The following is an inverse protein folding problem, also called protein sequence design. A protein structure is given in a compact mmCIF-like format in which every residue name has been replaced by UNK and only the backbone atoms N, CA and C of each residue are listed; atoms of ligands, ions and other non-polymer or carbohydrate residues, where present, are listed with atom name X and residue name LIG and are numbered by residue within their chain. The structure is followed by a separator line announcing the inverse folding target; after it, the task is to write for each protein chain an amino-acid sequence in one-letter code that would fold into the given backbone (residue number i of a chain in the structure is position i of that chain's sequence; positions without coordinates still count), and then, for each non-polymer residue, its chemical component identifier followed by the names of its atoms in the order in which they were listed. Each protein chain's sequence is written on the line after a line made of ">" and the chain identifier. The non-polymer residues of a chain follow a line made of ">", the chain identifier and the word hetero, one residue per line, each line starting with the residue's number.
data_IF_073298050758
#
_entry.id   IF_073298050758
#
_cell.length_a   1.000
_cell.length_b   1.000
_cell.length_c   1.000
_cell.angle_alpha   90.00
_cell.angle_beta   90.00
_cell.angle_gamma   90.00
#
_symmetry.space_group_name_H-M   'P 1'
#
loop_
_entity.id
_entity.type
_entity.pdbx_description
1 polymer ?
#
# COMPACT_ATOMS: atom_id res chain seq x y z
N UNK A 1 25.57 -11.10 -15.09
CA UNK A 1 24.29 -11.67 -15.56
C UNK A 1 23.62 -13.17 -14.77
N UNK A 2 22.48 -12.42 -14.25
CA UNK A 2 21.85 -13.64 -13.58
C UNK A 2 20.29 -13.74 -14.46
N UNK A 3 20.12 -14.95 -14.47
CA UNK A 3 19.08 -15.60 -15.50
C UNK A 3 17.50 -15.50 -14.97
N UNK A 4 17.46 -14.52 -13.73
CA UNK A 4 15.61 -14.74 -13.29
C UNK A 4 15.17 -13.78 -13.28
N UNK A 5 15.52 -12.92 -14.30
CA UNK A 5 14.49 -11.34 -14.87
C UNK A 5 13.56 -10.86 -14.06
N UNK A 6 13.50 -11.04 -12.47
CA UNK A 6 12.73 -10.10 -11.58
C UNK A 6 12.89 -8.92 -11.22
N UNK A 7 13.06 -7.74 -12.51
CA UNK A 7 13.78 -6.82 -11.94
C UNK A 7 12.33 -6.30 -11.19
N UNK A 8 13.29 -5.49 -9.88
CA UNK A 8 12.23 -4.64 -9.14
C UNK A 8 11.73 -4.30 -9.18
N UNK A 9 10.41 -3.93 -9.53
CA UNK A 9 9.41 -3.00 -9.56
C UNK A 9 8.53 -2.95 -8.32
N UNK A 10 9.22 -1.97 -7.13
CA UNK A 10 8.07 -1.35 -6.57
C UNK A 10 6.84 -1.49 -6.84
N UNK A 11 6.30 -2.52 -6.36
CA UNK A 11 4.86 -2.42 -6.56
C UNK A 11 3.90 -1.48 -5.66
N UNK A 12 3.28 -0.75 -6.24
CA UNK A 12 2.49 0.24 -5.57
C UNK A 12 1.76 -0.40 -4.84
N UNK A 13 1.06 0.48 -3.77
CA UNK A 13 0.11 0.74 -2.80
C UNK A 13 -1.67 0.52 -3.65
N UNK A 14 -1.06 -1.17 -4.38
CA UNK A 14 -2.04 -1.00 -4.82
C UNK A 14 -3.20 -1.65 -4.46
N UNK A 15 -4.80 -0.67 -3.85
CA UNK A 15 -5.83 -1.59 -4.06
C UNK A 15 -5.87 -2.50 -4.81
N UNK A 16 -5.39 -3.48 -5.15
CA UNK A 16 -5.22 -4.67 -6.33
C UNK A 16 -6.60 -5.50 -6.61
N UNK A 17 -7.23 -4.98 -7.87
CA UNK A 17 -7.96 -5.79 -8.74
C UNK A 17 -7.02 -7.55 -8.09
N UNK A 18 -7.59 -8.18 -7.29
CA UNK A 18 -7.14 -9.74 -7.35
C UNK A 18 -8.21 -10.36 -8.18
N UNK A 19 -7.79 -10.38 -9.49
CA UNK A 19 -8.42 -11.02 -10.71
C UNK A 19 -8.86 -12.60 -10.44
N UNK A 20 -9.21 -12.89 -9.90
CA UNK A 20 -9.57 -14.80 -9.02
C UNK A 20 -10.40 -15.20 -10.42
N UNK A 21 -9.66 -15.21 -11.54
CA UNK A 21 -10.36 -16.45 -12.54
C UNK A 21 -10.81 -17.46 -11.75
N UNK A 22 -11.86 -17.63 -11.77
CA UNK A 22 -12.94 -18.16 -10.93
C UNK A 22 -13.47 -20.11 -12.24
N UNK A 23 -12.22 -20.98 -11.81
CA UNK A 23 -12.24 -22.10 -12.25
C UNK A 23 -12.83 -23.35 -11.29
N UNK A 24 -13.85 -23.19 -11.60
CA UNK A 24 -14.73 -24.19 -10.29
C UNK A 24 -14.17 -25.59 -10.42
N UNK A 25 -14.81 -26.13 -9.02
CA UNK A 25 -14.43 -27.26 -8.33
C UNK A 25 -15.03 -27.05 -6.73
N UNK A 26 -16.10 -27.88 -6.83
CA UNK A 26 -17.19 -28.47 -5.48
C UNK A 26 -16.24 -28.56 -4.26
N UNK A 27 -16.39 -27.71 -3.37
CA UNK A 27 -15.67 -28.06 -2.04
C UNK A 27 -16.69 -27.06 -0.54
N UNK A 28 -17.45 -27.69 -0.19
CA UNK A 28 -17.84 -27.84 1.05
C UNK A 28 -17.05 -27.13 1.82
N UNK A 29 -15.90 -26.49 2.34
CA UNK A 29 -15.11 -26.14 3.31
C UNK A 29 -15.09 -25.06 3.63
N UNK A 30 -15.64 -24.84 4.91
CA UNK A 30 -15.66 -23.29 5.46
C UNK A 30 -14.15 -23.32 5.94
N UNK A 31 -13.13 -23.28 4.94
CA UNK A 31 -11.74 -22.45 5.21
C UNK A 31 -11.96 -21.08 5.45
N UNK A 32 -10.67 -20.43 6.48
CA UNK A 32 -10.34 -19.32 6.49
C UNK A 32 -10.25 -18.55 5.44
N UNK A 33 -11.61 -17.81 4.60
CA UNK A 33 -10.87 -16.49 3.44
C UNK A 33 -9.93 -15.52 3.67
N UNK A 34 -9.43 -14.80 2.54
CA UNK A 34 -8.47 -14.06 2.71
C UNK A 34 -9.09 -12.87 2.22
N UNK A 35 -9.92 -12.33 3.28
CA UNK A 35 -10.68 -10.94 2.97
C UNK A 35 -9.54 -9.00 2.30
N UNK A 36 -8.17 -9.47 3.14
CA UNK A 36 -7.41 -7.95 3.10
C UNK A 36 -6.22 -8.63 3.47
N UNK A 37 -5.34 -7.42 3.15
CA UNK A 37 -4.19 -7.67 3.31
C UNK A 37 -3.01 -6.55 3.24
N UNK A 38 -2.55 -6.06 4.40
CA UNK A 38 -1.84 -5.22 4.62
C UNK A 38 -0.15 -4.89 4.69
N UNK A 39 0.90 -4.75 4.00
CA UNK A 39 2.19 -5.10 4.21
C UNK A 39 3.14 -3.49 4.34
N UNK A 40 3.62 -3.64 5.72
CA UNK A 40 4.55 -2.60 6.20
C UNK A 40 5.70 -2.67 6.52
N UNK A 41 6.73 -2.08 6.17
CA UNK A 41 8.21 -1.59 6.62
C UNK A 41 8.18 -0.37 7.49
N UNK A 42 9.00 -0.27 8.05
CA UNK A 42 9.95 0.61 8.71
C UNK A 42 10.84 1.51 8.18
N UNK A 43 11.72 1.93 8.68
CA UNK A 43 12.73 2.79 8.96
C UNK A 43 14.23 2.03 8.31
N UNK A 44 14.85 2.09 7.88
CA UNK A 44 16.23 0.99 8.43
C UNK A 44 16.21 -0.52 7.07
N UNK A 45 15.28 -0.54 6.68
CA UNK A 45 15.24 -1.91 5.68
C UNK A 45 15.86 -1.66 4.54
N UNK A 46 16.48 -3.03 4.11
CA UNK A 46 17.06 -3.08 2.79
C UNK A 46 16.20 -3.68 1.81
N UNK A 47 15.33 -2.57 1.58
CA UNK A 47 14.10 -2.76 1.12
C UNK A 47 14.06 -2.12 -0.90
N UNK A 48 14.50 -3.10 -1.32
CA UNK A 48 15.06 -2.37 -2.63
C UNK A 48 13.79 -1.97 -3.53
N UNK A 49 12.98 -0.94 -3.24
CA UNK A 49 12.03 -0.31 -3.98
C UNK A 49 12.74 1.22 -4.06
N UNK A 50 12.66 2.02 -5.15
CA UNK A 50 12.29 4.17 -5.68
C UNK A 50 11.72 4.20 -4.98
N UNK A 51 10.36 3.78 -4.38
CA UNK A 51 9.24 4.14 -3.63
C UNK A 51 9.44 4.68 -2.13
N UNK A 52 10.36 3.45 -1.71
CA UNK A 52 11.01 3.18 -0.14
C UNK A 52 11.93 4.00 -0.39
N UNK A 53 12.82 3.99 -1.35
CA UNK A 53 13.99 4.91 -0.99
C UNK A 53 13.85 6.37 -1.00
N UNK A 54 12.70 6.79 -1.93
CA UNK A 54 12.01 8.51 -2.05
C UNK A 54 11.79 8.65 -0.25
N UNK A 55 10.95 7.34 0.31
CA UNK A 55 10.57 7.76 1.84
C UNK A 55 11.44 8.00 2.56
N UNK A 56 12.42 6.67 2.54
CA UNK A 56 13.93 6.86 3.64
C UNK A 56 14.74 8.23 3.17
N UNK A 57 14.94 8.57 2.26
CA UNK A 57 15.91 9.64 2.20
C UNK A 57 15.08 10.91 2.67
N UNK A 58 13.57 11.17 3.40
CA UNK A 58 13.38 12.16 3.78
C UNK A 58 12.40 12.31 5.11
N UNK A 59 12.36 11.03 5.85
CA UNK A 59 11.65 10.87 6.93
C UNK A 59 13.04 10.16 7.89
N UNK A 60 13.45 10.29 8.81
CA UNK A 60 14.06 9.42 9.63
C UNK A 60 13.25 8.60 9.97
N UNK A 61 12.10 8.34 10.72
CA UNK A 61 11.58 7.39 11.28
C UNK A 61 10.06 7.87 11.09
N UNK A 62 9.56 6.05 10.52
CA UNK A 62 7.84 6.22 9.99
C UNK A 62 7.56 4.50 9.52
N UNK A 63 6.13 4.81 9.46
CA UNK A 63 5.64 3.37 9.15
C UNK A 63 5.31 3.46 7.13
N UNK A 64 6.48 2.21 6.60
CA UNK A 64 5.87 2.54 5.14
C UNK A 64 4.52 1.69 4.24
N UNK A 65 3.89 1.95 3.88
CA UNK A 65 2.68 0.97 3.50
C UNK A 65 2.92 0.96 2.11
N UNK A 66 3.36 -0.57 1.98
CA UNK A 66 3.82 -0.78 0.12
C UNK A 66 2.07 -1.45 -0.46
N UNK A 67 1.70 -1.91 0.33
CA UNK A 67 0.65 -2.82 -0.29
C UNK A 67 -0.65 -2.56 1.03
N UNK A 68 -1.80 -2.19 0.31
CA UNK A 68 -3.34 -2.60 0.67
C UNK A 68 -3.79 -3.62 -0.33
N UNK A 69 -4.27 -4.54 0.50
CA UNK A 69 -5.22 -5.39 -0.84
C UNK A 69 -6.45 -5.70 -0.29
N UNK A 70 -7.73 -5.24 -0.72
CA UNK A 70 -8.87 -5.92 -0.18
C UNK A 70 -9.42 -6.88 -1.37
N UNK A 71 -9.72 -7.92 -1.09
CA UNK A 71 -10.83 -8.99 -1.65
C UNK A 71 -11.32 -8.27 -2.59
N UNK A 72 -11.84 -8.82 -4.02
CA UNK A 72 -13.22 -8.21 -4.73
C UNK A 72 -14.17 -8.16 -4.04
N UNK A 73 -14.93 -9.53 -3.76
CA UNK A 73 -16.03 -9.43 -3.07
C UNK A 73 -16.18 -8.57 -1.63
N UNK A 74 -14.99 -8.51 -0.97
CA UNK A 74 -15.22 -7.40 -0.51
C UNK A 74 -15.13 -6.04 -0.16
N UNK A 75 -15.16 -5.32 -0.95
CA UNK A 75 -14.96 -3.88 -1.66
C UNK A 75 -15.59 -3.18 -0.93
N UNK A 76 -15.25 -2.52 -0.19
CA UNK A 76 -16.34 -1.10 0.20
C UNK A 76 -16.96 -2.01 1.70
N UNK A 77 -16.63 -3.20 2.49
CA UNK A 77 -16.97 -3.26 3.68
C UNK A 77 -16.42 -2.46 4.47
N UNK A 78 -14.92 -1.91 4.63
CA UNK A 78 -14.77 -1.30 5.67
C UNK A 78 -13.02 -2.22 5.99
N UNK A 79 -12.92 -3.37 4.92
CA UNK A 79 -12.12 -4.15 5.22
C UNK A 79 -10.54 -3.79 5.79
N UNK A 80 -10.19 -2.88 4.41
CA UNK A 80 -9.04 -2.09 3.99
C UNK A 80 -9.18 -1.05 5.08
N UNK A 81 -9.47 -0.27 5.63
CA UNK A 81 -10.02 0.95 6.22
C UNK A 81 -9.64 0.06 8.48
N UNK A 82 -9.85 -0.99 8.41
CA UNK A 82 -10.31 -1.96 9.69
C UNK A 82 -8.28 -2.17 10.05
N UNK A 83 -8.02 -2.37 8.61
CA UNK A 83 -6.26 -3.13 9.02
C UNK A 83 -5.49 -1.42 9.07
N UNK A 84 -5.98 -0.36 8.56
CA UNK A 84 -5.30 1.26 8.29
C UNK A 84 -5.51 1.29 9.93
N UNK A 85 -6.55 0.90 10.55
CA UNK A 85 -6.98 1.50 11.97
C UNK A 85 -5.78 0.71 12.96
N UNK A 86 -5.68 -0.27 12.91
CA UNK A 86 -4.82 -1.12 13.91
C UNK A 86 -2.97 -0.31 13.40
N UNK A 87 -3.18 -0.49 12.06
CA UNK A 87 -1.77 0.60 11.78
C UNK A 87 -1.64 2.11 12.66
N UNK A 88 -2.57 2.71 12.72
CA UNK A 88 -2.76 3.93 13.15
C UNK A 88 -2.68 3.94 14.73
N UNK A 89 -3.34 2.97 15.48
CA UNK A 89 -3.01 2.92 16.61
C UNK A 89 -1.75 2.37 16.82
N UNK A 90 -1.02 1.68 16.51
CA UNK A 90 0.65 1.43 16.74
C UNK A 90 1.18 2.81 15.94
N UNK A 91 1.07 3.66 15.09
CA UNK A 91 1.65 4.79 14.40
C UNK A 91 1.38 5.88 16.10
N UNK A 92 0.60 6.39 16.19
CA UNK A 92 -0.45 7.29 16.88
C UNK A 92 0.76 6.62 18.22
N UNK A 93 0.81 5.55 18.60
CA UNK A 93 1.71 5.09 19.70
C UNK A 93 2.96 5.46 19.92
N UNK A 94 3.78 5.51 18.81
CA UNK A 94 5.03 5.47 18.31
C UNK A 94 5.13 7.00 17.98
N UNK A 95 4.46 7.96 17.79
CA UNK A 95 4.47 8.95 17.35
C UNK A 95 5.45 9.11 15.84
N UNK A 96 4.83 7.88 15.11
CA UNK A 96 5.41 7.67 13.45
C UNK A 96 4.24 8.45 12.69
N UNK A 97 4.56 8.76 11.31
CA UNK A 97 4.11 9.19 10.30
C UNK A 97 3.89 7.84 9.55
N UNK A 98 2.78 7.65 8.67
CA UNK A 98 2.43 6.54 7.75
C UNK A 98 2.50 7.33 6.45
N UNK A 99 3.67 6.21 5.77
CA UNK A 99 3.76 6.87 4.24
C UNK A 99 3.03 5.89 3.31
N UNK A 100 2.37 6.32 1.89
CA UNK A 100 2.29 5.14 1.24
C UNK A 100 2.28 5.74 -0.04
N UNK A 101 2.50 5.41 -1.15
CA UNK A 101 2.29 5.88 -2.34
C UNK A 101 1.14 5.50 -3.47
N UNK A 102 0.70 6.72 -4.57
CA UNK A 102 -0.38 5.94 -5.00
C UNK A 102 -0.23 6.47 -6.70
N UNK A 103 -0.42 5.69 -7.82
CA UNK A 103 -0.08 5.76 -9.12
C UNK A 103 -0.87 7.04 -9.65
N UNK A 104 0.20 7.92 -9.77
CA UNK A 104 -0.37 9.38 -10.57
C UNK A 104 -0.55 9.56 -11.82
N UNK A 105 0.50 8.67 -12.50
CA UNK A 105 0.44 8.34 -13.56
C UNK A 105 0.76 6.69 -13.92
N UNK A 106 -0.36 6.19 -14.44
CA UNK A 106 -1.76 6.35 -15.29
C UNK A 106 -2.34 7.07 -13.77
N UNK A 107 -3.61 7.70 -13.06
CA UNK A 107 -3.64 8.02 -12.15
C UNK A 107 -5.10 6.83 -11.40
N UNK A 108 -4.26 6.61 -10.36
CA UNK A 108 -5.49 5.59 -9.44
C UNK A 108 -6.57 6.07 -8.55
N UNK A 109 -7.69 7.01 -8.91
CA UNK A 109 -8.46 7.60 -7.81
C UNK A 109 -9.18 6.92 -7.55
N UNK A 110 -9.45 5.51 -6.98
CA UNK A 110 -9.93 4.78 -6.33
C UNK A 110 -8.86 4.36 -5.02
N UNK A 111 -7.55 4.26 -5.35
CA UNK A 111 -6.84 4.22 -4.42
C UNK A 111 -6.66 5.79 -3.49
N UNK A 112 -6.08 6.45 -4.05
CA UNK A 112 -6.20 7.75 -3.75
C UNK A 112 -7.40 8.03 -2.50
N UNK A 113 -8.53 8.21 -3.05
CA UNK A 113 -10.25 8.50 -2.41
C UNK A 113 -9.90 7.77 -1.16
N UNK A 114 -9.40 6.31 -1.25
CA UNK A 114 -9.41 5.42 -0.24
C UNK A 114 -7.93 6.36 0.90
N UNK A 115 -7.13 6.61 0.13
CA UNK A 115 -6.29 7.08 1.57
C UNK A 115 -6.48 8.51 1.90
N UNK A 116 -6.77 9.04 1.25
CA UNK A 116 -7.34 10.64 1.39
C UNK A 116 -8.96 10.13 2.45
N UNK A 117 -9.63 9.39 2.87
CA UNK A 117 -10.63 8.63 3.62
C UNK A 117 -10.13 8.46 4.85
N UNK A 118 -8.81 7.98 4.77
CA UNK A 118 -8.36 7.24 5.96
C UNK A 118 -7.35 8.30 6.42
N UNK A 119 -7.68 9.55 6.26
CA UNK A 119 -6.79 10.42 6.56
C UNK A 119 -5.29 10.89 6.05
N UNK A 120 -4.99 10.39 4.92
CA UNK A 120 -3.77 11.05 4.62
C UNK A 120 -3.62 12.27 3.50
N UNK A 121 -2.74 12.28 3.05
CA UNK A 121 -2.42 14.08 2.52
C UNK A 121 -1.34 13.50 1.25
N UNK A 122 -1.30 14.08 0.04
CA UNK A 122 -0.35 14.29 -0.59
C UNK A 122 0.92 15.02 0.06
N UNK A 123 2.27 14.18 0.21
CA UNK A 123 3.46 15.05 0.35
C UNK A 123 4.64 15.13 -0.39
N UNK A 124 4.22 15.01 -1.68
CA UNK A 124 5.14 14.81 -2.60
C UNK A 124 4.61 13.95 -4.11
N UNK A 125 5.71 13.92 -5.26
CA UNK A 125 5.05 13.09 -6.30
C UNK A 125 6.54 13.05 -6.83
N UNK A 126 6.67 12.18 -7.55
CA UNK A 126 7.99 11.54 -8.31
C UNK A 126 7.72 10.67 -9.49
N UNK A 127 8.21 11.34 -10.70
CA UNK A 127 8.48 10.66 -11.68
C UNK A 127 9.41 9.68 -12.63
N UNK A 128 9.08 8.35 -12.15
CA UNK A 128 10.30 7.38 -12.37
C UNK A 128 10.47 7.41 -13.51
N UNK A 129 9.93 7.33 -14.79
CA UNK A 129 9.89 7.40 -16.41
C UNK A 129 8.50 7.75 -16.85
N UNK A 130 8.31 8.54 -18.20
CA UNK A 130 7.41 8.37 -19.78
C UNK A 130 6.31 7.59 -18.63
N UNK A 131 4.59 7.85 -18.42
CA UNK A 131 3.61 6.89 -18.19
C UNK A 131 3.91 5.96 -16.57
N UNK A 132 4.74 6.27 -16.16
CA UNK A 132 5.00 6.17 -14.69
C UNK A 132 5.76 7.01 -13.52
N UNK A 133 4.34 7.74 -12.97
CA UNK A 133 4.18 8.86 -11.86
C UNK A 133 3.55 7.82 -10.57
N UNK A 134 4.16 8.35 -9.14
CA UNK A 134 3.32 7.98 -8.17
C UNK A 134 3.08 9.73 -7.12
N UNK A 135 2.21 9.60 -6.50
CA UNK A 135 2.11 10.70 -5.29
C UNK A 135 2.38 10.20 -4.14
N UNK A 136 3.47 10.34 -3.23
CA UNK A 136 3.66 9.99 -1.91
C UNK A 136 2.72 10.70 -1.25
N UNK A 137 1.94 9.37 -0.29
CA UNK A 137 0.91 10.24 0.69
C UNK A 137 0.88 9.97 2.33
N UNK A 138 0.96 11.02 3.00
CA UNK A 138 1.36 10.79 4.58
C UNK A 138 0.05 11.11 5.42
N UNK A 139 0.04 10.38 6.59
CA UNK A 139 -0.83 10.54 7.06
C UNK A 139 0.17 10.80 9.14
N UNK A 140 0.35 11.75 9.47
CA UNK A 140 0.88 12.37 10.34
C UNK A 140 0.00 11.48 11.51
N UNK A 141 0.77 11.06 12.81
CA UNK A 141 0.50 10.77 14.06
C UNK A 141 -0.52 11.23 14.77
N UNK A 142 -1.41 11.45 15.35
CA UNK A 142 -1.72 12.00 16.84
C UNK A 142 -1.21 12.11 17.79
N UNK A 143 -1.03 14.04 18.11
CA UNK A 143 0.02 14.25 19.28
C UNK A 143 -0.83 14.05 20.40
#
# INVERSE_FOLDING_TARGET
>A
VDPAGLGGGGGDAEVAAGSGSGGGGGGSGSGAELVALLFVGQEGMDYASPNYRWVADRYDRFLYVDRVIVAQSHRSSGAGSRLYESLFELADEESLPVLAEVNSDPPNPRSLAFHERNGFRIVGSHTHRPGYAVDFVCREPKG
#
